data_IF_896337975888
#
_entry.id   IF_896337975888
#
_cell.length_a   1.000
_cell.length_b   1.000
_cell.length_c   1.000
_cell.angle_alpha   90.00
_cell.angle_beta   90.00
_cell.angle_gamma   90.00
#
_symmetry.space_group_name_H-M   'P 1'
#
loop_
_entity.id
_entity.type
_entity.pdbx_description
1 polymer ?
#
# COMPACT_ATOMS: atom_id res chain seq x y z
N UNK A 1 17.50 1.03 0.28
CA UNK A 1 17.52 0.18 1.23
C UNK A 1 16.86 -1.21 1.21
N UNK A 2 17.82 -2.32 1.80
CA UNK A 2 16.51 -3.79 1.75
C UNK A 2 15.59 -3.96 2.88
N UNK A 3 15.16 -4.97 2.47
CA UNK A 3 13.82 -5.17 3.61
C UNK A 3 14.22 -5.80 4.92
N UNK A 4 15.72 -6.34 5.13
CA UNK A 4 15.87 -6.30 6.68
C UNK A 4 16.47 -5.69 7.34
N UNK A 5 16.85 -4.43 6.37
CA UNK A 5 17.24 -3.10 6.96
C UNK A 5 16.11 -2.14 7.10
N UNK A 6 15.38 -2.35 6.43
CA UNK A 6 13.46 -1.61 6.81
C UNK A 6 12.91 -1.98 8.12
N UNK A 7 12.92 -3.22 8.52
CA UNK A 7 12.38 -4.22 9.26
C UNK A 7 13.20 -3.71 11.10
N UNK A 8 14.52 -3.75 10.38
CA UNK A 8 15.32 -3.26 11.84
C UNK A 8 14.94 -1.72 12.17
N UNK A 9 14.92 -1.25 10.82
CA UNK A 9 14.01 0.12 11.32
C UNK A 9 13.15 0.98 11.84
N UNK A 10 12.32 0.05 11.32
CA UNK A 10 10.74 -0.11 12.02
C UNK A 10 11.03 0.01 13.36
N UNK A 11 11.43 -0.90 13.93
CA UNK A 11 12.14 -1.53 15.26
C UNK A 11 12.59 -0.26 16.49
N UNK A 12 13.63 0.10 15.58
CA UNK A 12 14.52 1.51 15.99
C UNK A 12 13.39 2.64 16.42
N UNK A 13 12.93 2.67 15.31
CA UNK A 13 12.20 4.09 14.98
C UNK A 13 10.91 3.63 16.20
N UNK A 14 10.59 2.67 17.02
CA UNK A 14 9.16 2.15 17.67
C UNK A 14 7.85 1.89 16.96
N UNK A 15 8.04 1.81 15.59
CA UNK A 15 7.09 1.90 14.99
C UNK A 15 5.43 0.76 15.20
N UNK A 16 4.76 0.84 15.98
CA UNK A 16 3.46 -0.01 16.09
C UNK A 16 2.60 -0.03 15.00
N UNK A 17 2.37 0.77 13.92
CA UNK A 17 1.45 0.92 12.68
C UNK A 17 2.31 1.17 11.64
N UNK A 18 2.36 0.31 10.74
CA UNK A 18 3.19 0.75 9.25
C UNK A 18 1.59 0.94 8.29
N UNK A 19 1.59 2.31 7.17
CA UNK A 19 1.41 2.28 6.63
C UNK A 19 1.59 2.25 5.07
N UNK A 20 1.22 1.08 4.50
CA UNK A 20 1.44 0.82 3.15
C UNK A 20 0.62 1.19 1.95
N UNK A 21 1.41 2.36 1.38
CA UNK A 21 0.49 3.75 0.50
C UNK A 21 0.97 3.17 -1.05
N UNK A 22 -0.40 3.43 -2.09
CA UNK A 22 -0.06 3.73 -3.12
C UNK A 22 -1.11 4.48 -3.57
N UNK A 23 -0.57 5.39 -4.60
CA UNK A 23 -1.55 6.58 -5.34
C UNK A 23 -2.01 5.88 -6.44
N UNK A 24 -3.44 6.22 -6.49
CA UNK A 24 -4.55 5.19 -7.70
C UNK A 24 -3.98 6.75 -8.63
N UNK A 25 -5.12 6.22 -9.71
CA UNK A 25 -4.75 7.68 -10.92
C UNK A 25 -5.16 8.76 -11.13
N UNK A 26 -6.02 9.33 -9.92
CA UNK A 26 -5.61 10.16 -9.64
C UNK A 26 -5.17 11.12 -8.83
N UNK A 27 -4.13 10.26 -8.34
CA UNK A 27 -2.81 10.91 -7.21
C UNK A 27 -3.40 10.55 -5.85
N UNK A 28 -4.55 10.07 -6.23
CA UNK A 28 -5.06 10.28 -3.87
C UNK A 28 -4.25 9.12 -3.35
N UNK A 29 -3.68 9.48 -2.13
CA UNK A 29 -3.11 8.15 -1.52
C UNK A 29 -4.16 7.24 -1.04
N UNK A 30 -4.11 6.10 -1.24
CA UNK A 30 -4.79 5.23 -0.29
C UNK A 30 -3.88 4.20 0.05
N UNK A 31 -4.35 3.81 1.07
CA UNK A 31 -3.23 3.46 2.43
C UNK A 31 -3.79 2.03 3.11
N UNK A 32 -3.10 0.79 3.74
CA UNK A 32 -3.86 -0.39 4.74
C UNK A 32 -2.69 0.33 6.04
N UNK A 33 -2.96 0.00 6.79
CA UNK A 33 -2.74 0.28 8.24
C UNK A 33 -2.31 -1.19 8.98
N UNK A 34 -1.04 -1.69 9.03
CA UNK A 34 -0.19 -2.96 9.31
C UNK A 34 -0.07 -2.64 10.69
N UNK A 35 0.01 -3.82 11.34
CA UNK A 35 -0.25 -3.84 12.75
C UNK A 35 1.66 -4.49 12.94
N UNK A 36 2.26 -3.95 14.05
CA UNK A 36 3.69 -4.43 13.82
C UNK A 36 3.81 -5.76 13.79
N UNK A 37 2.98 -6.97 14.58
CA UNK A 37 3.15 -8.76 14.65
C UNK A 37 3.17 -8.88 12.64
N UNK A 38 2.82 -8.32 11.76
CA UNK A 38 2.67 -8.18 10.27
C UNK A 38 4.05 -8.00 9.55
N UNK A 39 4.55 -6.53 9.81
CA UNK A 39 5.63 -5.95 9.43
C UNK A 39 6.62 -6.71 8.45
N UNK A 40 7.24 -7.86 8.76
CA UNK A 40 7.84 -8.73 8.09
C UNK A 40 7.02 -9.27 7.10
N UNK A 41 5.95 -9.85 7.41
CA UNK A 41 4.62 -10.45 5.97
C UNK A 41 4.79 -9.45 4.99
N UNK A 42 4.02 -8.13 5.15
CA UNK A 42 3.71 -6.60 4.86
C UNK A 42 4.85 -6.14 3.82
N UNK A 43 6.24 -6.40 4.30
CA UNK A 43 7.37 -5.55 3.76
C UNK A 43 8.12 -6.68 2.52
N UNK A 44 7.84 -8.32 2.86
CA UNK A 44 8.36 -9.34 2.19
C UNK A 44 7.64 -9.76 1.01
N UNK A 45 6.16 -9.16 1.21
CA UNK A 45 5.49 -10.26 0.44
C UNK A 45 4.66 -8.99 -0.01
N UNK A 46 3.76 -8.00 0.10
CA UNK A 46 3.45 -6.52 0.05
C UNK A 46 2.08 -6.91 0.75
N UNK A 47 0.67 -5.98 0.33
CA UNK A 47 0.02 -5.93 0.93
C UNK A 47 -0.99 -5.94 -0.52
N UNK A 48 -2.42 -6.81 -0.15
CA UNK A 48 -3.18 -6.78 -1.42
C UNK A 48 -4.50 -5.84 -1.65
N UNK A 49 -4.79 -5.46 -2.43
CA UNK A 49 -5.62 -4.10 -2.42
C UNK A 49 -6.49 -4.54 -3.96
N UNK A 50 -7.60 -3.75 -3.96
CA UNK A 50 -8.51 -4.26 -5.14
C UNK A 50 -8.16 -3.27 -6.08
N UNK A 51 -7.66 -3.87 -7.16
CA UNK A 51 -7.49 -3.57 -8.71
C UNK A 51 -8.70 -2.27 -8.87
N UNK A 52 -9.61 -2.13 -8.99
CA UNK A 52 -10.89 -1.55 -9.11
C UNK A 52 -10.51 -0.15 -8.10
N UNK A 53 -10.07 0.17 -6.78
CA UNK A 53 -9.49 1.24 -6.81
C UNK A 53 -8.59 2.24 -7.24
N UNK A 54 -7.95 1.87 -8.69
CA UNK A 54 -7.38 2.47 -9.26
C UNK A 54 -7.82 3.80 -10.06
N UNK A 55 -9.01 3.17 -10.43
CA UNK A 55 -9.77 3.84 -11.20
C UNK A 55 -10.92 4.86 -10.75
N UNK A 56 -10.87 5.14 -9.07
CA UNK A 56 -11.53 5.93 -8.77
C UNK A 56 -11.39 7.27 -8.67
N UNK A 57 -12.76 8.57 -8.70
CA UNK A 57 -12.34 9.55 -8.98
C UNK A 57 -11.89 10.41 -7.10
N UNK A 58 -12.25 11.44 -7.55
CA UNK A 58 -11.52 12.41 -6.15
C UNK A 58 -13.07 12.63 -5.17
N UNK A 59 -14.08 11.84 -6.16
CA UNK A 59 -15.37 12.49 -5.45
C UNK A 59 -15.87 11.01 -4.62
N UNK A 60 -14.89 9.53 -5.01
CA UNK A 60 -15.21 8.71 -4.48
C UNK A 60 -16.25 7.62 -5.43
N UNK A 61 -15.99 7.67 -7.14
CA UNK A 61 -16.90 7.42 -7.59
C UNK A 61 -15.86 6.38 -8.70
N UNK A 62 -16.71 5.34 -9.15
CA UNK A 62 -15.75 4.76 -10.26
C UNK A 62 -15.49 5.42 -11.60
N UNK A 63 -14.21 6.18 -12.58
CA UNK A 63 -14.26 7.07 -13.57
C UNK A 63 -14.98 6.84 -14.50
N UNK A 64 -15.70 7.38 -15.33
CA UNK A 64 -16.28 7.34 -17.18
C UNK A 64 -15.51 6.65 -17.68
N UNK A 65 -15.56 5.02 -18.29
CA UNK A 65 -14.95 4.29 -18.73
C UNK A 65 -13.76 3.33 -18.36
N UNK A 66 -13.65 3.60 -16.43
CA UNK A 66 -13.11 2.85 -16.06
C UNK A 66 -13.06 1.25 -16.59
N UNK A 67 -11.73 1.00 -16.53
CA UNK A 67 -11.16 -0.44 -17.16
C UNK A 67 -10.75 -1.27 -15.87
N UNK A 68 -10.97 -0.90 -14.72
CA UNK A 68 -10.42 -2.04 -13.18
C UNK A 68 -11.89 -1.56 -12.87
N UNK A 69 -13.03 -2.85 -12.88
CA UNK A 69 -14.34 -3.05 -12.46
C UNK A 69 -13.88 -4.16 -11.16
N UNK A 70 -15.12 -4.51 -10.48
CA UNK A 70 -14.97 -5.51 -9.49
C UNK A 70 -14.78 -7.22 -10.00
N UNK A 71 -14.78 -7.74 -11.03
CA UNK A 71 -14.11 -8.39 -11.67
C UNK A 71 -12.45 -8.67 -12.24
N UNK A 72 -12.19 -7.41 -12.60
CA UNK A 72 -10.45 -7.55 -12.62
C UNK A 72 -9.22 -7.89 -11.34
N UNK A 73 -10.56 -8.07 -10.49
CA UNK A 73 -9.03 -8.80 -9.27
C UNK A 73 -8.46 -8.03 -8.35
N UNK A 74 -7.52 -8.60 -7.55
CA UNK A 74 -6.63 -7.66 -6.43
C UNK A 74 -5.38 -7.43 -7.71
N UNK A 75 -4.42 -6.50 -6.77
CA UNK A 75 -2.96 -6.72 -6.93
C UNK A 75 -2.29 -6.15 -5.78
N UNK A 76 -1.34 -6.45 -5.61
CA UNK A 76 0.11 -6.02 -4.27
C UNK A 76 0.72 -4.81 -4.87
N UNK A 77 0.69 -4.63 -3.35
CA UNK A 77 1.38 -3.27 -3.28
C UNK A 77 2.64 -3.57 -2.24
N UNK A 78 3.84 -3.94 -3.12
CA UNK A 78 5.21 -4.17 -2.64
C UNK A 78 5.75 -2.41 -2.06
N UNK A 79 6.03 -2.34 -0.39
CA UNK A 79 6.30 -1.53 -0.13
C UNK A 79 7.68 -1.41 -0.78
N UNK A 80 8.43 0.19 -1.33
CA UNK A 80 9.36 0.42 -1.36
C UNK A 80 10.67 0.63 -0.36
N UNK A 81 11.13 -0.18 -0.07
CA UNK A 81 12.16 0.54 1.42
C UNK A 81 12.65 1.73 1.58
N UNK A 82 12.98 2.37 -0.23
CA UNK A 82 13.98 3.49 0.32
C UNK A 82 13.00 4.46 0.38
N UNK A 83 11.50 4.61 0.15
CA UNK A 83 10.00 5.49 0.35
C UNK A 83 10.00 5.53 2.18
N UNK A 84 10.48 4.97 2.94
CA UNK A 84 10.13 4.59 4.45
C UNK A 84 10.47 6.71 4.86
N UNK A 85 9.31 6.71 5.07
CA UNK A 85 8.99 8.55 6.04
C UNK A 85 8.25 8.22 7.59
N UNK A 86 8.79 8.93 8.15
CA UNK A 86 8.32 8.60 9.36
C UNK A 86 7.49 10.41 10.04
#
# INVERSE_FOLDING_TARGET
>A
MDSQLLLSKLDEDQVEHLWVIYHDFSGRACAKTIPKPRFAGAVNNGVVFARANLDFTLEDHQAPGARFLADTGDFMAVPDPASYAL
#
